data_IF_962581034830
#
_entry.id   IF_962581034830
#
_cell.length_a   1.000
_cell.length_b   1.000
_cell.length_c   1.000
_cell.angle_alpha   90.00
_cell.angle_beta   90.00
_cell.angle_gamma   90.00
#
_symmetry.space_group_name_H-M   'P 1'
#
loop_
_entity.id
_entity.type
_entity.pdbx_description
1 polymer ?
#
# COMPACT_ATOMS: atom_id res chain seq x y z
N UNK A 1 -29.33 -35.05 11.68
CA UNK A 1 -30.14 -34.06 11.16
C UNK A 1 -28.73 -32.67 11.30
N UNK A 2 -28.48 -32.29 10.83
CA UNK A 2 -27.50 -31.18 10.97
C UNK A 2 -27.99 -30.10 10.56
N UNK A 3 -28.87 -28.67 11.24
CA UNK A 3 -29.51 -27.43 11.49
C UNK A 3 -28.53 -26.95 10.18
N UNK A 4 -29.31 -26.45 8.56
CA UNK A 4 -28.57 -25.93 7.77
C UNK A 4 -28.41 -24.56 7.92
N UNK A 5 -27.09 -24.34 8.06
CA UNK A 5 -26.24 -23.38 8.81
C UNK A 5 -26.44 -21.88 7.59
N UNK A 6 -26.47 -21.01 8.52
CA UNK A 6 -26.66 -19.81 7.36
C UNK A 6 -25.58 -19.14 7.02
N UNK A 7 -25.10 -19.85 6.01
CA UNK A 7 -23.64 -19.17 4.92
C UNK A 7 -23.93 -17.66 4.81
N UNK A 8 -23.50 -16.65 5.28
CA UNK A 8 -23.82 -15.19 5.36
C UNK A 8 -22.92 -14.35 4.00
N UNK A 9 -21.54 -14.87 3.84
CA UNK A 9 -21.16 -15.00 2.57
C UNK A 9 -21.67 -15.69 1.37
N UNK A 10 -21.86 -14.35 0.23
CA UNK A 10 -22.61 -15.08 -1.30
C UNK A 10 -22.32 -16.68 -1.89
N UNK A 11 -20.75 -16.58 -1.08
CA UNK A 11 -20.59 -17.82 -1.88
C UNK A 11 -20.57 -18.69 -1.39
N UNK A 12 -21.49 -20.07 -2.48
CA UNK A 12 -22.25 -21.23 -1.74
C UNK A 12 -20.80 -22.07 -1.58
N UNK A 13 -19.69 -22.00 -1.22
CA UNK A 13 -18.70 -22.97 -1.04
C UNK A 13 -18.72 -24.16 0.05
N UNK A 14 -18.89 -25.23 -0.30
CA UNK A 14 -19.13 -25.98 0.37
C UNK A 14 -18.46 -26.29 1.82
N UNK A 15 -16.92 -26.18 1.79
CA UNK A 15 -15.80 -26.71 2.64
C UNK A 15 -15.58 -24.49 3.35
N UNK A 16 -16.69 -24.08 3.37
CA UNK A 16 -16.36 -22.88 4.38
C UNK A 16 -15.89 -23.48 5.86
N UNK A 17 -14.63 -23.23 6.44
CA UNK A 17 -14.75 -23.67 8.32
C UNK A 17 -15.04 -22.12 8.23
N UNK A 18 -15.58 -22.66 9.80
CA UNK A 18 -16.81 -21.45 10.38
C UNK A 18 -16.36 -20.43 11.56
N UNK A 19 -15.06 -20.33 11.20
CA UNK A 19 -14.37 -18.93 11.61
C UNK A 19 -15.34 -18.13 11.48
N UNK A 20 -16.39 -17.17 11.80
CA UNK A 20 -16.75 -16.26 11.81
C UNK A 20 -16.37 -15.10 12.53
N UNK A 21 -16.16 -13.98 12.00
CA UNK A 21 -15.87 -12.85 12.91
C UNK A 21 -16.96 -11.80 11.97
N UNK A 22 -17.52 -11.37 13.04
CA UNK A 22 -18.41 -10.49 13.03
C UNK A 22 -18.54 -9.14 13.47
N UNK A 23 -17.63 -8.18 12.93
CA UNK A 23 -17.10 -6.55 13.14
C UNK A 23 -18.02 -5.58 12.74
N UNK A 24 -18.90 -5.16 13.74
CA UNK A 24 -19.78 -4.19 13.73
C UNK A 24 -18.67 -2.11 13.87
N UNK A 25 -19.15 -1.57 12.76
CA UNK A 25 -18.30 -0.80 12.62
C UNK A 25 -19.18 0.74 12.20
N UNK A 26 -19.54 1.29 13.22
CA UNK A 26 -20.12 2.42 13.44
C UNK A 26 -19.50 4.24 13.27
N UNK A 27 -17.82 3.92 13.86
CA UNK A 27 -17.42 5.73 13.78
C UNK A 27 -15.84 4.93 13.63
N UNK A 28 -14.82 5.75 13.74
CA UNK A 28 -13.38 5.57 13.47
C UNK A 28 -13.10 4.87 14.56
N UNK A 29 -12.96 4.99 15.80
CA UNK A 29 -12.95 4.06 16.84
C UNK A 29 -12.88 2.50 16.37
N UNK A 30 -14.31 2.84 16.06
CA UNK A 30 -14.62 0.63 15.82
C UNK A 30 -14.19 0.55 14.77
N UNK A 31 -13.37 1.05 13.73
CA UNK A 31 -12.41 1.07 12.52
C UNK A 31 -11.10 0.66 13.12
N UNK A 32 -10.51 1.51 13.93
CA UNK A 32 -8.91 1.24 14.03
C UNK A 32 -9.09 0.10 14.76
N UNK A 33 -10.03 -0.25 16.07
CA UNK A 33 -10.34 -1.56 16.61
C UNK A 33 -9.95 -3.04 15.76
N UNK A 34 -11.30 -2.68 15.01
CA UNK A 34 -10.99 -3.32 13.77
C UNK A 34 -10.02 -3.64 13.04
N UNK A 35 -9.52 -2.77 12.55
CA UNK A 35 -8.22 -2.95 12.01
C UNK A 35 -6.83 -4.02 12.45
N UNK A 36 -6.88 -3.50 13.92
CA UNK A 36 -6.13 -4.08 15.14
C UNK A 36 -6.11 -5.34 14.92
N UNK A 37 -7.56 -5.67 15.21
CA UNK A 37 -7.92 -7.28 15.60
C UNK A 37 -7.89 -7.88 14.11
N UNK A 38 -8.17 -7.91 13.07
CA UNK A 38 -8.02 -7.99 11.81
C UNK A 38 -6.61 -8.30 11.28
N UNK A 39 -5.37 -7.13 11.44
CA UNK A 39 -3.92 -7.31 11.44
C UNK A 39 -3.66 -8.24 12.05
N UNK A 40 -3.97 -8.48 13.45
CA UNK A 40 -3.04 -9.47 14.98
C UNK A 40 -3.58 -10.93 14.64
N UNK A 41 -5.31 -10.89 14.15
CA UNK A 41 -5.80 -12.50 13.63
C UNK A 41 -5.63 -12.82 12.54
N UNK A 42 -4.99 -12.48 11.53
CA UNK A 42 -4.07 -12.69 10.22
C UNK A 42 -2.82 -13.57 10.42
N UNK A 43 -2.32 -14.83 11.75
CA UNK A 43 -1.39 -15.33 11.83
C UNK A 43 -0.64 -15.32 10.43
N UNK A 44 -1.29 -15.47 9.27
CA UNK A 44 -0.52 -15.58 8.11
C UNK A 44 -0.08 -14.09 7.31
N UNK A 45 0.71 -13.64 7.45
CA UNK A 45 1.29 -12.29 6.97
C UNK A 45 0.91 -12.32 5.26
N UNK A 46 -0.21 -12.47 4.40
CA UNK A 46 -0.40 -13.02 3.52
C UNK A 46 -0.96 -11.47 2.70
N UNK A 47 0.42 -10.93 1.75
CA UNK A 47 0.41 -9.72 0.86
C UNK A 47 -0.82 -8.97 0.71
N UNK A 48 -1.50 -9.67 -0.16
CA UNK A 48 -3.15 -9.97 -0.75
C UNK A 48 -3.68 -9.81 0.42
N UNK A 49 -3.63 -9.84 1.35
CA UNK A 49 -5.03 -9.87 2.20
C UNK A 49 -4.57 -8.80 3.28
N UNK A 50 -3.23 -8.16 3.11
CA UNK A 50 -3.01 -7.23 3.92
C UNK A 50 -3.74 -5.73 2.96
N UNK A 51 -2.89 -5.94 1.99
CA UNK A 51 -3.22 -5.01 1.25
C UNK A 51 -4.59 -4.64 0.74
N UNK A 52 -5.56 -5.70 0.73
CA UNK A 52 -6.75 -5.46 0.45
C UNK A 52 -7.31 -4.78 1.68
N UNK A 53 -7.20 -5.41 2.88
CA UNK A 53 -7.41 -5.09 4.23
C UNK A 53 -7.17 -3.42 4.09
N UNK A 54 -6.24 -2.80 4.10
CA UNK A 54 -5.29 -1.18 3.73
C UNK A 54 -6.26 -0.59 3.27
N UNK A 55 -6.70 -1.10 2.05
CA UNK A 55 -7.63 -0.17 1.29
C UNK A 55 -8.99 -0.43 1.42
N UNK A 56 -9.53 -1.43 1.93
CA UNK A 56 -10.68 -1.42 2.70
C UNK A 56 -10.78 -0.14 3.84
N UNK A 57 -9.31 -0.11 4.40
CA UNK A 57 -9.94 0.89 5.89
C UNK A 57 -9.76 2.07 5.56
N UNK A 58 -8.88 2.03 4.68
CA UNK A 58 -8.54 3.73 3.91
C UNK A 58 -9.70 4.15 3.14
N UNK A 59 -10.76 3.27 2.46
CA UNK A 59 -12.09 3.59 1.76
C UNK A 59 -13.35 4.11 2.97
N UNK A 60 -13.18 3.04 3.64
CA UNK A 60 -14.28 3.57 4.92
C UNK A 60 -13.41 4.49 5.93
N UNK A 61 -12.50 5.44 6.14
CA UNK A 61 -12.09 5.97 6.64
C UNK A 61 -12.43 7.71 5.75
N UNK A 62 -11.93 7.45 4.45
CA UNK A 62 -12.22 8.40 4.09
C UNK A 62 -13.93 8.95 3.95
N UNK A 63 -14.71 7.81 3.99
CA UNK A 63 -16.20 8.11 4.14
C UNK A 63 -16.57 8.04 5.75
N UNK A 64 -16.09 7.74 6.42
CA UNK A 64 -16.06 8.34 7.80
C UNK A 64 -16.44 9.79 8.19
N UNK A 65 -15.25 10.28 7.77
CA UNK A 65 -14.55 11.45 7.90
C UNK A 65 -15.70 12.74 6.99
N UNK A 66 -16.00 12.04 6.04
CA UNK A 66 -17.15 12.51 5.19
C UNK A 66 -18.65 12.71 6.01
N UNK A 67 -18.76 12.33 7.23
CA UNK A 67 -19.91 11.88 7.54
C UNK A 67 -20.92 11.55 7.11
N UNK A 68 -20.41 10.77 5.82
CA UNK A 68 -21.22 9.96 4.88
C UNK A 68 -21.85 8.26 5.94
N UNK A 69 -21.61 8.54 6.95
CA UNK A 69 -21.57 6.61 7.53
C UNK A 69 -22.61 6.27 8.23
N UNK A 70 -23.01 5.50 7.94
CA UNK A 70 -24.58 4.72 8.97
C UNK A 70 -23.74 3.58 8.99
N UNK A 71 -23.56 2.78 10.55
CA UNK A 71 -23.51 1.90 11.17
C UNK A 71 -23.25 0.13 10.15
N UNK A 72 -22.47 -0.43 9.67
CA UNK A 72 -22.39 -1.52 8.59
C UNK A 72 -20.99 -2.58 9.65
N UNK A 73 -21.46 -3.82 9.32
CA UNK A 73 -20.96 -5.19 9.36
C UNK A 73 -20.12 -5.52 8.53
N UNK A 74 -18.95 -6.20 9.12
CA UNK A 74 -17.40 -7.13 8.01
C UNK A 74 -17.72 -8.28 8.67
N UNK A 75 -17.94 -9.51 8.17
CA UNK A 75 -17.97 -10.60 8.37
C UNK A 75 -16.84 -11.00 7.60
N UNK A 76 -16.03 -11.82 8.42
CA UNK A 76 -14.97 -12.77 7.88
C UNK A 76 -15.19 -14.26 7.72
N UNK A 77 -15.55 -14.82 7.03
CA UNK A 77 -15.24 -15.96 7.08
C UNK A 77 -14.26 -16.85 6.46
N UNK A 78 -13.43 -17.98 6.85
CA UNK A 78 -12.43 -18.93 6.31
C UNK A 78 -12.78 -20.12 5.54
N UNK A 79 -11.58 -20.47 4.98
CA UNK A 79 -11.55 -22.45 4.20
C UNK A 79 -9.99 -22.42 3.75
N UNK A 80 -9.84 -23.55 3.52
CA UNK A 80 -8.13 -24.27 2.92
C UNK A 80 -7.74 -22.83 1.90
N UNK A 81 -8.44 -22.81 0.86
CA UNK A 81 -8.17 -22.29 -0.54
C UNK A 81 -8.38 -20.44 -0.14
N UNK A 82 -9.40 -20.09 0.40
CA UNK A 82 -10.41 -18.81 0.62
C UNK A 82 -10.60 -18.27 1.71
N UNK A 83 -10.36 -16.97 1.61
CA UNK A 83 -10.85 -15.93 2.54
C UNK A 83 -11.96 -14.79 1.98
N UNK A 84 -13.08 -14.91 2.82
CA UNK A 84 -14.42 -14.45 2.09
C UNK A 84 -14.82 -13.19 3.61
N UNK A 85 -14.36 -11.96 2.78
CA UNK A 85 -14.93 -10.65 3.29
C UNK A 85 -16.32 -10.15 2.44
N UNK A 86 -16.52 -10.57 4.00
CA UNK A 86 -18.51 -9.63 3.51
C UNK A 86 -18.60 -8.18 4.60
N UNK A 87 -18.86 -7.60 3.34
CA UNK A 87 -19.24 -6.23 3.81
C UNK A 87 -20.97 -5.83 3.79
N UNK A 88 -21.94 -5.67 5.11
CA UNK A 88 -22.94 -6.03 4.76
C UNK A 88 -23.45 -4.22 5.06
N UNK A 89 -23.76 -3.89 4.93
CA UNK A 89 -24.85 -2.16 4.49
C UNK A 89 -25.28 -1.91 3.20
N UNK A 90 -26.55 -1.46 2.85
CA UNK A 90 -26.92 -1.25 1.26
C UNK A 90 -25.87 -0.20 0.54
N UNK A 91 -25.85 1.11 1.56
CA UNK A 91 -24.78 2.07 0.74
C UNK A 91 -23.62 1.66 0.90
N UNK A 92 -22.86 1.14 1.69
CA UNK A 92 -21.35 0.77 1.59
C UNK A 92 -21.39 -0.61 1.01
N UNK A 93 -21.95 -1.47 0.99
CA UNK A 93 -21.77 -2.48 -0.11
C UNK A 93 -22.07 -2.20 -1.80
N UNK A 94 -23.04 -1.00 -1.98
CA UNK A 94 -23.26 -0.37 -3.22
C UNK A 94 -21.73 0.58 -3.72
N UNK A 95 -20.86 1.13 -2.76
CA UNK A 95 -19.99 1.66 -3.03
C UNK A 95 -18.68 0.99 -2.61
N UNK A 96 -18.45 -0.26 -1.87
CA UNK A 96 -17.33 -1.09 -2.44
C UNK A 96 -17.68 -2.11 -3.80
N UNK A 97 -18.81 -2.43 -4.40
CA UNK A 97 -18.99 -3.05 -5.66
C UNK A 97 -18.41 -2.43 -6.80
N UNK A 98 -18.54 -0.90 -6.58
CA UNK A 98 -17.52 0.03 -7.54
C UNK A 98 -16.53 -0.67 -7.70
N UNK A 99 -15.70 0.31 -6.06
CA UNK A 99 -14.15 -0.27 -6.18
C UNK A 99 -14.04 -1.88 -6.29
N UNK A 100 -14.71 -2.73 -6.03
CA UNK A 100 -14.47 -4.40 -6.22
C UNK A 100 -14.46 -4.44 -8.11
N UNK A 101 -15.21 -3.77 -8.93
CA UNK A 101 -15.27 -3.86 -10.05
C UNK A 101 -13.84 -3.16 -10.87
N UNK A 102 -13.85 -1.96 -10.37
CA UNK A 102 -12.57 -1.12 -10.25
C UNK A 102 -11.22 -1.79 -10.52
N UNK A 103 -11.06 -2.81 -9.26
CA UNK A 103 -10.18 -3.57 -8.53
C UNK A 103 -10.12 -5.11 -9.58
N UNK A 104 -10.70 -5.24 -9.94
CA UNK A 104 -10.76 -6.77 -10.79
C UNK A 104 -11.27 -8.05 -9.51
N UNK A 105 -11.50 -7.51 -8.55
CA UNK A 105 -11.81 -8.64 -7.25
C UNK A 105 -12.88 -9.41 -7.74
N UNK A 106 -12.94 -10.69 -7.41
CA UNK A 106 -14.05 -11.65 -7.41
C UNK A 106 -15.11 -11.82 -6.70
N UNK A 107 -16.08 -11.22 -6.86
CA UNK A 107 -17.19 -11.22 -5.56
C UNK A 107 -18.30 -10.89 -6.38
N UNK A 108 -19.48 -11.40 -5.11
CA UNK A 108 -20.85 -11.30 -5.47
C UNK A 108 -21.79 -10.02 -4.88
N UNK A 109 -22.72 -9.56 -5.03
CA UNK A 109 -23.26 -8.51 -4.74
C UNK A 109 -25.06 -8.71 -4.36
N UNK A 110 -25.80 -8.66 -4.04
CA UNK A 110 -27.19 -9.06 -3.98
C UNK A 110 -28.41 -7.60 -2.61
N UNK A 111 -27.65 -6.72 -3.17
CA UNK A 111 -27.92 -5.05 -2.90
C UNK A 111 -27.97 -4.80 -1.78
N UNK A 112 -27.69 -5.79 -0.24
CA UNK A 112 -27.51 -5.68 0.98
C UNK A 112 -26.01 -5.78 1.48
N UNK A 113 -25.49 -6.77 0.80
CA UNK A 113 -24.00 -6.88 0.98
C UNK A 113 -23.30 -7.64 -0.18
N UNK A 114 -22.07 -7.14 -0.37
CA UNK A 114 -20.79 -7.39 -1.09
C UNK A 114 -20.46 -8.44 -0.43
N UNK A 115 -19.75 -9.81 -0.90
CA UNK A 115 -18.67 -10.80 -0.67
C UNK A 115 -17.84 -10.49 -1.41
N UNK A 116 -16.24 -10.70 -0.79
CA UNK A 116 -14.92 -11.00 -1.43
C UNK A 116 -14.83 -12.19 -1.24
N UNK A 117 -13.91 -12.85 -2.60
CA UNK A 117 -12.96 -13.76 -2.38
C UNK A 117 -11.62 -14.11 -2.75
N UNK A 118 -10.97 -14.20 -1.89
CA UNK A 118 -9.90 -13.77 -1.68
C UNK A 118 -8.80 -15.32 -1.84
N UNK A 119 -7.96 -15.16 -2.76
CA UNK A 119 -7.26 -16.77 -3.10
C UNK A 119 -6.04 -16.45 -2.31
N UNK A 120 -5.59 -17.53 -1.78
CA UNK A 120 -4.70 -17.50 -0.61
C UNK A 120 -3.73 -18.63 -1.50
N UNK A 121 -3.59 -18.95 -2.52
CA UNK A 121 -2.60 -19.14 -3.08
C UNK A 121 -2.04 -18.75 -4.70
N UNK A 122 -3.24 -17.46 -5.22
CA UNK A 122 -2.92 -16.82 -6.54
C UNK A 122 -1.98 -16.06 -7.11
N UNK A 123 -0.80 -15.36 -5.74
CA UNK A 123 0.08 -14.25 -6.20
C UNK A 123 1.63 -15.15 -6.30
N UNK A 124 1.64 -16.43 -5.70
CA UNK A 124 3.42 -16.79 -5.95
C UNK A 124 3.15 -17.09 -6.97
N UNK A 125 2.74 -18.05 -7.93
CA UNK A 125 3.13 -17.95 -9.28
C UNK A 125 3.03 -16.87 -10.48
N UNK A 126 2.08 -16.50 -9.65
CA UNK A 126 2.55 -14.58 -10.87
C UNK A 126 2.93 -13.97 -11.04
N UNK A 127 3.97 -13.89 -9.77
CA UNK A 127 5.86 -13.66 -9.27
C UNK A 127 6.70 -14.55 -10.17
N UNK A 128 7.01 -15.46 -9.97
CA UNK A 128 7.70 -16.28 -10.41
C UNK A 128 8.23 -16.51 -11.95
N UNK A 129 6.69 -16.14 -12.64
CA UNK A 129 6.31 -15.82 -13.99
C UNK A 129 7.34 -14.64 -14.42
N UNK A 130 7.39 -13.47 -13.56
CA UNK A 130 7.50 -12.18 -13.94
C UNK A 130 9.42 -12.54 -13.87
N UNK A 131 9.67 -12.85 -12.53
CA UNK A 131 10.99 -12.89 -12.04
C UNK A 131 11.91 -13.61 -12.88
N UNK A 132 11.23 -14.75 -13.87
CA UNK A 132 12.25 -15.43 -15.10
C UNK A 132 12.02 -14.03 -16.04
N UNK A 133 11.08 -13.45 -16.00
CA UNK A 133 11.44 -12.48 -17.82
C UNK A 133 12.06 -11.34 -17.17
N UNK A 134 12.30 -11.14 -16.04
CA UNK A 134 13.17 -10.13 -15.75
C UNK A 134 14.65 -10.67 -15.44
N UNK A 135 15.11 -11.48 -15.75
CA UNK A 135 16.68 -12.29 -15.01
C UNK A 135 16.95 -12.31 -16.78
N UNK A 136 16.21 -12.69 -17.65
CA UNK A 136 16.07 -13.01 -19.12
C UNK A 136 16.08 -11.29 -19.87
N UNK A 137 16.12 -10.53 -19.02
CA UNK A 137 16.13 -9.42 -19.95
C UNK A 137 17.18 -8.57 -19.55
N UNK A 138 17.75 -8.68 -17.86
CA UNK A 138 18.70 -8.13 -17.21
C UNK A 138 20.26 -8.43 -18.02
N UNK A 139 20.01 -9.75 -18.34
CA UNK A 139 21.52 -10.30 -18.94
C UNK A 139 21.45 -10.27 -20.68
N UNK A 140 20.36 -9.26 -21.31
CA UNK A 140 20.21 -8.87 -22.23
C UNK A 140 20.93 -7.48 -22.52
N UNK A 141 20.88 -6.62 -21.21
CA UNK A 141 21.40 -5.33 -21.34
C UNK A 141 22.84 -4.82 -20.82
N UNK A 142 23.52 -6.29 -20.96
CA UNK A 142 25.31 -5.44 -20.95
C UNK A 142 25.54 -5.88 -22.37
N UNK A 143 25.16 -6.01 -23.51
CA UNK A 143 25.53 -5.73 -24.53
C UNK A 143 24.93 -4.45 -25.43
N UNK A 144 25.41 -3.07 -24.91
CA UNK A 144 25.24 -2.19 -25.71
C UNK A 144 26.03 -0.50 -25.25
N UNK A 145 27.37 -0.89 -24.94
CA UNK A 145 27.75 0.43 -23.92
C UNK A 145 28.83 1.21 -25.94
N UNK A 146 28.28 1.86 -26.38
CA UNK A 146 28.86 2.61 -26.94
C UNK A 146 27.86 3.32 -28.50
N UNK A 147 26.97 4.05 -28.27
CA UNK A 147 26.96 5.14 -29.43
C UNK A 147 26.52 6.53 -28.71
N UNK A 148 27.41 7.79 -28.75
CA UNK A 148 26.87 8.52 -28.66
C UNK A 148 26.09 9.15 -29.54
N UNK A 149 24.59 9.31 -29.09
CA UNK A 149 23.27 9.60 -29.61
C UNK A 149 22.96 10.99 -29.25
N UNK A 150 22.53 11.89 -30.14
CA UNK A 150 22.01 13.19 -29.97
C UNK A 150 21.19 12.88 -29.27
N UNK A 151 20.59 13.70 -28.23
CA UNK A 151 19.52 13.78 -27.22
C UNK A 151 18.09 14.27 -27.98
N UNK A 152 18.20 13.44 -28.72
CA UNK A 152 16.23 13.03 -29.23
C UNK A 152 15.18 12.94 -27.92
N UNK A 153 15.02 14.19 -27.74
CA UNK A 153 13.62 14.06 -26.49
C UNK A 153 13.04 12.67 -27.23
N UNK A 154 12.89 11.88 -26.31
CA UNK A 154 11.72 10.75 -26.42
C UNK A 154 11.12 11.56 -25.85
N UNK A 155 9.16 10.74 -25.84
CA UNK A 155 7.76 11.68 -25.77
C UNK A 155 7.53 10.76 -24.47
N UNK A 156 7.02 12.01 -23.61
CA UNK A 156 6.49 11.76 -22.12
C UNK A 156 5.53 10.12 -22.74
N UNK A 157 5.64 9.28 -21.21
CA UNK A 157 4.76 8.14 -21.21
C UNK A 157 3.25 8.72 -21.38
N UNK A 158 2.74 7.68 -21.99
CA UNK A 158 0.91 8.34 -21.78
C UNK A 158 0.31 6.92 -21.54
N UNK A 159 0.74 5.90 -20.73
CA UNK A 159 -0.22 4.93 -20.46
C UNK A 159 -0.90 4.92 -19.04
N UNK A 160 -0.46 6.27 -18.29
CA UNK A 160 -1.18 6.68 -16.99
C UNK A 160 -2.61 7.56 -17.88
N UNK A 161 -4.01 7.53 -17.70
CA UNK A 161 -5.34 7.86 -17.59
C UNK A 161 -4.62 9.56 -17.79
N UNK A 162 -5.35 10.32 -18.24
CA UNK A 162 -5.19 11.79 -18.15
C UNK A 162 -5.20 12.45 -16.97
N UNK A 163 -7.10 11.96 -16.79
CA UNK A 163 -7.64 12.28 -15.01
C UNK A 163 -7.01 12.08 -14.05
N UNK A 164 -6.14 10.63 -13.99
CA UNK A 164 -5.03 10.35 -12.82
C UNK A 164 -3.78 10.82 -12.82
N UNK A 165 -3.41 11.16 -14.14
CA UNK A 165 -2.00 11.67 -14.02
C UNK A 165 -2.04 13.31 -13.40
N UNK A 166 -3.29 13.98 -13.50
CA UNK A 166 -3.70 14.98 -13.08
C UNK A 166 -4.02 14.80 -11.64
N UNK A 167 -4.83 13.92 -11.29
CA UNK A 167 -4.82 14.00 -9.58
C UNK A 167 -3.46 13.52 -9.08
N UNK A 168 -2.52 12.34 -9.56
CA UNK A 168 -1.54 12.53 -8.83
C UNK A 168 -0.03 13.45 -9.17
N UNK A 169 -0.37 15.01 -9.63
CA UNK A 169 0.46 15.89 -9.76
C UNK A 169 -0.15 16.77 -8.68
N UNK A 170 -1.43 16.61 -8.35
CA UNK A 170 -1.97 17.47 -7.13
C UNK A 170 -1.74 17.08 -6.06
N UNK A 171 -1.62 15.51 -6.03
CA UNK A 171 -1.54 14.78 -4.80
C UNK A 171 -0.29 15.12 -4.26
N UNK A 172 0.77 15.17 -5.27
CA UNK A 172 2.75 15.37 -5.03
C UNK A 172 2.68 16.52 -5.08
N UNK A 173 1.96 17.62 -5.43
CA UNK A 173 2.23 19.39 -4.94
C UNK A 173 1.86 19.38 -3.42
N UNK A 174 0.66 19.06 -2.85
CA UNK A 174 0.04 18.28 -1.69
C UNK A 174 1.83 17.96 -0.97
N UNK A 175 1.85 16.75 -1.25
CA UNK A 175 2.81 16.12 -0.17
C UNK A 175 4.18 16.86 -0.11
N UNK A 176 4.58 17.87 -1.49
CA UNK A 176 6.03 19.02 -1.45
C UNK A 176 5.31 20.13 -0.61
N UNK A 177 4.38 20.58 -0.68
CA UNK A 177 4.09 21.69 0.63
C UNK A 177 3.75 21.29 1.94
N UNK A 178 3.44 19.82 2.89
CA UNK A 178 3.74 19.51 3.83
C UNK A 178 5.20 19.35 4.28
N UNK A 179 5.80 18.94 3.25
CA UNK A 179 7.13 18.62 3.70
C UNK A 179 8.02 20.02 3.96
N UNK A 180 7.40 20.87 3.08
CA UNK A 180 8.25 22.55 2.91
C UNK A 180 7.85 22.82 5.03
N UNK A 181 6.34 22.79 4.57
CA UNK A 181 6.06 23.26 6.59
C UNK A 181 6.98 22.32 7.14
N UNK A 182 6.88 21.26 7.18
CA UNK A 182 7.54 20.14 7.99
C UNK A 182 9.20 20.86 8.55
N UNK A 183 9.52 21.36 7.25
CA UNK A 183 10.95 21.75 7.50
C UNK A 183 11.22 23.27 8.06
N UNK A 184 9.80 23.87 8.51
CA UNK A 184 9.96 25.26 8.98
C UNK A 184 9.76 24.99 10.52
N UNK A 185 8.81 23.73 10.86
CA UNK A 185 8.19 23.72 12.27
C UNK A 185 8.03 22.15 12.73
N UNK A 186 9.13 21.57 12.27
CA UNK A 186 8.55 19.91 12.34
C UNK A 186 7.54 19.25 11.84
N UNK A 187 7.52 17.66 12.47
CA UNK A 187 6.20 17.25 12.09
C UNK A 187 5.25 17.59 13.18
N UNK A 188 4.20 18.16 12.88
CA UNK A 188 3.09 18.10 13.18
C UNK A 188 2.42 17.14 13.66
N UNK A 189 1.34 16.77 14.14
CA UNK A 189 0.66 15.58 13.88
C UNK A 189 -0.47 15.69 12.76
N UNK A 190 -0.84 16.87 12.59
CA UNK A 190 -1.85 17.51 11.44
C UNK A 190 -1.02 17.16 10.43
N UNK A 191 0.57 17.47 10.11
CA UNK A 191 1.20 17.76 8.88
C UNK A 191 1.33 16.31 8.30
N UNK A 192 1.72 15.74 9.44
CA UNK A 192 1.94 14.12 9.59
C UNK A 192 0.72 13.35 8.90
N UNK A 193 -0.44 13.22 9.27
CA UNK A 193 -2.01 12.73 8.77
C UNK A 193 -2.09 13.63 7.36
N UNK A 194 -1.96 14.29 7.37
CA UNK A 194 -1.89 15.05 5.93
C UNK A 194 -1.30 14.29 4.65
N UNK A 195 0.24 14.42 5.17
CA UNK A 195 1.07 13.41 4.41
C UNK A 195 0.88 12.16 4.25
N UNK A 196 0.39 11.54 5.74
CA UNK A 196 0.18 9.62 5.14
C UNK A 196 -1.23 9.50 4.13
N UNK A 197 -2.02 10.72 4.50
CA UNK A 197 -3.69 10.16 3.73
C UNK A 197 -3.27 10.64 2.33
N UNK A 198 -2.72 11.80 1.40
CA UNK A 198 -2.26 12.04 0.37
C UNK A 198 -1.43 10.99 -0.23
N UNK A 199 -0.24 10.33 0.44
CA UNK A 199 0.82 9.45 -0.13
C UNK A 199 -0.28 8.14 -0.35
N UNK A 200 -0.90 7.74 0.54
CA UNK A 200 -2.14 6.50 0.28
C UNK A 200 -2.32 6.54 -0.90
N UNK A 201 -3.64 8.12 -0.75
CA UNK A 201 -4.34 7.75 -2.37
C UNK A 201 -3.65 8.17 -3.51
N UNK A 202 -2.37 8.56 -3.91
CA UNK A 202 -1.42 8.71 -4.61
C UNK A 202 -0.78 7.17 -4.95
N UNK A 203 -0.24 6.52 -3.83
CA UNK A 203 -0.25 5.03 -4.20
C UNK A 203 -1.16 3.95 -4.80
N UNK A 204 -2.84 4.51 -4.51
CA UNK A 204 -3.74 3.79 -4.71
C UNK A 204 -3.96 4.19 -6.57
N UNK A 205 -3.93 5.49 -6.81
CA UNK A 205 -3.90 5.64 -8.13
C UNK A 205 -2.41 4.80 -9.05
N UNK A 206 -1.73 4.23 -8.57
CA UNK A 206 -0.27 4.23 -9.67
C UNK A 206 -0.78 2.82 -9.13
N UNK A 207 -1.07 1.57 -8.55
CA UNK A 207 -1.61 0.50 -8.10
C UNK A 207 -2.90 0.02 -9.55
N UNK A 208 -3.20 0.71 -10.03
CA UNK A 208 -3.62 0.73 -11.54
C UNK A 208 -2.67 0.50 -12.86
N UNK A 209 -1.67 0.90 -12.47
CA UNK A 209 -1.20 0.69 -13.94
C UNK A 209 0.61 -0.52 -13.35
N UNK A 210 0.66 -1.53 -13.69
CA UNK A 210 1.07 -2.77 -13.83
C UNK A 210 2.66 -2.36 -14.12
N UNK A 211 2.70 -1.17 -15.06
CA UNK A 211 4.14 -0.98 -15.95
C UNK A 211 4.98 -0.58 -14.64
N UNK A 212 4.73 0.18 -13.64
CA UNK A 212 5.07 0.96 -12.38
C UNK A 212 5.30 0.43 -11.37
N UNK A 213 5.23 -1.15 -11.50
CA UNK A 213 5.02 -2.04 -10.37
C UNK A 213 6.06 -1.56 -9.31
N UNK A 214 7.38 -1.69 -9.46
CA UNK A 214 8.52 -1.12 -8.51
C UNK A 214 8.08 -0.38 -8.23
N UNK A 215 8.03 0.77 -8.53
CA UNK A 215 8.09 2.43 -8.10
C UNK A 215 6.86 2.04 -7.54
N UNK A 216 5.60 1.93 -7.86
CA UNK A 216 4.68 1.65 -6.82
C UNK A 216 4.22 0.87 -5.33
N UNK A 217 5.47 -0.16 -5.64
CA UNK A 217 5.84 -1.26 -4.27
C UNK A 217 6.45 -0.27 -3.15
N UNK A 218 7.82 0.41 -4.07
CA UNK A 218 8.32 1.27 -2.99
C UNK A 218 7.68 2.30 -2.20
N UNK A 219 6.45 2.68 -2.97
CA UNK A 219 5.50 3.75 -2.25
C UNK A 219 4.83 2.88 -1.14
N UNK A 220 4.40 2.02 -1.33
CA UNK A 220 3.27 1.66 -0.63
C UNK A 220 4.24 0.92 0.46
N UNK A 221 5.63 0.69 0.30
CA UNK A 221 6.47 0.37 1.77
C UNK A 221 6.34 1.43 2.48
N UNK A 222 7.07 2.41 1.69
CA UNK A 222 6.98 3.97 2.54
C UNK A 222 5.88 4.46 3.39
N UNK A 223 4.94 4.32 2.38
CA UNK A 223 3.21 4.78 3.00
C UNK A 223 2.99 3.62 4.54
N UNK A 224 3.58 2.33 4.09
CA UNK A 224 3.25 1.37 5.34
C UNK A 224 4.73 2.00 6.40
N UNK A 225 5.39 2.01 6.05
CA UNK A 225 6.87 2.73 7.14
C UNK A 225 5.75 3.99 7.80
N UNK A 226 5.57 4.81 7.48
CA UNK A 226 4.57 5.94 7.81
C UNK A 226 3.41 5.46 8.55
N UNK A 227 2.56 4.90 8.60
CA UNK A 227 1.09 4.18 9.46
C UNK A 227 2.05 3.42 10.42
N UNK A 228 3.21 2.26 10.29
CA UNK A 228 3.15 1.66 11.74
C UNK A 228 3.77 2.59 12.49
N UNK A 229 4.83 3.63 12.05
CA UNK A 229 5.67 4.10 13.41
C UNK A 229 5.47 5.35 13.34
N UNK A 230 4.21 5.76 13.45
CA UNK A 230 3.67 7.38 13.29
C UNK A 230 4.22 8.14 14.98
N UNK A 231 4.55 7.73 15.93
CA UNK A 231 5.46 8.36 16.82
C UNK A 231 6.77 8.77 16.80
N UNK A 232 7.72 8.10 16.31
CA UNK A 232 8.91 7.84 15.87
C UNK A 232 9.12 9.18 14.56
N UNK A 233 8.07 9.07 13.49
CA UNK A 233 8.11 10.04 12.36
C UNK A 233 7.93 11.52 12.98
N UNK A 234 7.04 12.09 14.03
CA UNK A 234 6.94 12.87 14.35
C UNK A 234 8.33 13.35 16.00
N UNK A 235 8.91 12.45 15.90
CA UNK A 235 9.89 12.42 16.89
C UNK A 235 11.45 12.92 15.99
N UNK A 236 11.01 13.16 14.54
CA UNK A 236 12.38 13.44 14.07
C UNK A 236 12.73 14.66 13.73
N UNK A 237 14.33 14.47 13.83
CA UNK A 237 14.85 15.75 14.00
C UNK A 237 15.03 16.51 12.48
N UNK A 238 15.66 17.79 12.56
CA UNK A 238 15.11 18.23 10.51
C UNK A 238 15.96 17.78 10.14
N UNK A 239 17.31 17.36 10.29
CA UNK A 239 18.18 16.71 9.64
C UNK A 239 17.76 14.94 9.54
N UNK A 240 17.12 14.51 10.29
CA UNK A 240 16.46 13.55 9.35
C UNK A 240 15.18 13.28 8.49
N UNK A 241 14.47 14.49 8.62
CA UNK A 241 13.00 15.03 7.87
C UNK A 241 13.83 15.55 6.71
N UNK A 242 15.24 16.01 6.53
CA UNK A 242 15.86 16.13 4.58
C UNK A 242 15.74 14.87 4.31
N UNK A 243 15.86 13.71 4.44
CA UNK A 243 15.52 12.51 4.05
C UNK A 243 14.57 12.39 3.67
N UNK A 244 13.22 12.54 4.53
CA UNK A 244 12.16 12.22 3.82
C UNK A 244 11.59 12.95 2.74
N UNK A 245 12.47 14.55 2.74
CA UNK A 245 12.31 15.61 1.57
C UNK A 245 12.76 15.18 0.30
N UNK A 246 14.05 14.70 0.51
CA UNK A 246 14.37 13.96 -0.82
C UNK A 246 13.72 12.85 -1.25
N UNK A 247 13.37 12.42 -0.68
CA UNK A 247 12.24 10.83 -0.98
C UNK A 247 10.95 11.50 -1.74
N UNK A 248 10.36 12.45 -1.15
CA UNK A 248 9.27 13.23 -1.74
C UNK A 248 9.62 13.49 -3.20
N UNK A 249 11.14 14.33 -3.18
CA UNK A 249 11.52 15.33 -4.46
C UNK A 249 11.76 14.03 -5.73
N UNK A 250 12.23 13.18 -5.15
CA UNK A 250 12.37 12.14 -5.85
C UNK A 250 11.31 10.96 -6.65
N UNK A 251 10.10 11.28 -6.06
CA UNK A 251 8.78 11.55 -6.60
C UNK A 251 8.31 12.37 -7.83
N UNK A 252 8.32 13.44 -7.37
CA UNK A 252 8.21 14.37 -7.74
C UNK A 252 9.05 14.72 -9.18
N UNK A 253 10.15 13.99 -9.18
CA UNK A 253 11.06 14.13 -10.39
C UNK A 253 10.73 13.26 -10.90
N UNK A 254 10.83 12.07 -10.67
CA UNK A 254 10.02 10.77 -11.10
C UNK A 254 9.16 11.26 -12.54
N UNK A 255 7.70 11.80 -11.85
CA UNK A 255 6.58 11.77 -11.90
C UNK A 255 6.81 12.85 -13.34
N UNK A 256 7.42 14.33 -12.74
CA UNK A 256 7.68 15.32 -13.85
C UNK A 256 8.72 14.55 -15.39
N UNK A 257 10.10 13.76 -15.10
CA UNK A 257 10.93 13.53 -15.76
C UNK A 257 9.64 12.04 -16.98
N UNK A 258 9.13 11.62 -16.53
CA UNK A 258 8.21 10.34 -17.35
C UNK A 258 7.33 11.23 -18.33
N UNK A 259 6.36 11.64 -17.45
CA UNK A 259 4.88 11.86 -17.90
C UNK A 259 5.08 13.64 -18.30
N UNK A 260 5.84 14.36 -18.02
CA UNK A 260 5.97 15.88 -18.46
C UNK A 260 6.79 15.72 -19.74
N UNK A 261 8.39 15.54 -19.07
CA UNK A 261 9.71 15.79 -20.04
C UNK A 261 9.85 14.76 -21.10
N UNK A 262 9.03 13.75 -20.73
CA UNK A 262 9.68 12.65 -21.43
C UNK A 262 11.19 11.96 -21.14
N UNK A 263 11.22 10.53 -20.01
CA UNK A 263 12.13 9.95 -19.61
C UNK A 263 12.82 8.76 -20.53
N UNK A 264 13.73 8.42 -20.47
CA UNK A 264 14.67 7.70 -21.23
C UNK A 264 14.49 5.82 -20.86
N UNK A 265 13.75 5.76 -19.68
CA UNK A 265 13.71 4.66 -19.20
C UNK A 265 12.23 4.85 -18.16
N UNK A 266 11.91 4.04 -17.70
CA UNK A 266 10.41 3.92 -17.00
C UNK A 266 11.20 3.81 -15.42
N UNK A 267 12.45 2.75 -15.04
CA UNK A 267 12.69 2.23 -13.84
C UNK A 267 13.95 3.28 -13.65
N UNK A 268 14.75 4.13 -14.09
CA UNK A 268 15.39 5.32 -13.88
C UNK A 268 15.34 5.83 -12.47
N UNK A 269 14.80 6.07 -11.75
CA UNK A 269 14.73 5.93 -10.33
C UNK A 269 14.41 4.92 -9.03
N UNK A 270 13.84 3.77 -9.39
CA UNK A 270 13.94 3.17 -8.53
C UNK A 270 15.04 2.15 -8.09
N UNK A 271 16.37 2.41 -8.07
CA UNK A 271 17.52 2.52 -7.11
C UNK A 271 17.57 3.29 -5.94
N UNK A 272 17.54 4.47 -7.02
CA UNK A 272 17.53 6.23 -6.02
C UNK A 272 16.21 5.84 -5.18
N UNK A 273 15.30 5.58 -4.95
CA UNK A 273 14.04 5.71 -4.33
C UNK A 273 13.99 4.37 -3.32
N UNK A 274 14.67 3.52 -3.45
CA UNK A 274 14.80 1.82 -2.75
C UNK A 274 16.56 2.38 -1.80
N UNK A 275 17.26 3.06 -2.57
CA UNK A 275 18.00 3.40 -1.81
C UNK A 275 17.58 4.72 -0.10
N UNK A 276 16.68 5.49 -0.74
CA UNK A 276 15.84 6.10 0.03
C UNK A 276 15.20 5.81 1.04
N UNK A 277 14.43 4.89 0.84
CA UNK A 277 13.79 4.14 1.57
C UNK A 277 14.21 3.37 2.88
N UNK A 278 15.21 2.19 2.19
CA UNK A 278 16.01 1.45 3.19
C UNK A 278 16.52 2.53 3.90
N UNK A 279 17.21 3.90 4.08
CA UNK A 279 18.07 4.79 5.05
C UNK A 279 17.08 5.12 6.00
N UNK A 280 15.62 5.38 5.11
CA UNK A 280 14.20 6.16 6.14
C UNK A 280 13.94 5.11 7.51
N UNK A 281 13.88 3.54 6.61
CA UNK A 281 13.55 2.65 7.23
C UNK A 281 14.24 2.13 7.98
N UNK A 282 15.81 2.53 8.77
CA UNK A 282 16.82 2.06 9.13
C UNK A 282 16.83 2.87 10.52
N UNK A 283 16.28 4.32 10.51
CA UNK A 283 16.50 5.49 11.05
C UNK A 283 15.05 5.51 11.94
N UNK A 284 14.05 5.07 10.87
CA UNK A 284 12.50 4.59 11.84
C UNK A 284 12.31 3.53 12.52
N UNK A 285 12.68 2.43 12.43
CA UNK A 285 13.17 0.62 12.82
C UNK A 285 14.24 0.37 12.75
N UNK A 286 15.15 0.81 13.57
CA UNK A 286 16.39 0.18 13.95
C UNK A 286 16.35 -0.97 13.95
N UNK A 287 17.29 -2.13 13.60
CA UNK A 287 17.12 -3.11 13.93
C UNK A 287 17.27 -3.38 15.23
N UNK A 288 16.56 -4.50 16.11
CA UNK A 288 16.48 -5.00 17.10
C UNK A 288 18.21 -5.36 17.50
N UNK A 289 18.93 -4.54 18.02
CA UNK A 289 20.19 -5.37 18.58
C UNK A 289 20.20 -6.82 19.03
N UNK A 290 20.56 -7.52 18.53
CA UNK A 290 20.51 -8.81 19.06
C UNK A 290 21.51 -8.33 20.41
N UNK A 291 20.78 -8.56 21.77
CA UNK A 291 21.01 -9.04 22.90
C UNK A 291 21.43 -10.35 23.07
N UNK A 292 21.52 -10.70 22.29
CA UNK A 292 22.48 -11.39 23.40
C UNK A 292 23.76 -10.95 23.78
N UNK A 293 23.90 -11.26 25.31
CA UNK A 293 24.73 -11.29 26.27
C UNK A 293 26.19 -11.12 25.73
N UNK A 294 26.39 -10.21 24.57
CA UNK A 294 28.39 -10.34 24.59
C UNK A 294 28.54 -9.45 26.08
N UNK A 295 28.86 -10.65 26.75
CA UNK A 295 29.60 -10.45 28.03
C UNK A 295 31.47 -9.61 27.87
N UNK A 296 30.33 -8.45 27.87
CA UNK A 296 31.97 -7.56 27.66
C UNK A 296 33.46 -7.77 28.30
N UNK A 297 32.98 -8.42 29.76
CA UNK A 297 34.21 -8.79 30.04
C UNK A 297 34.64 -9.94 29.74
N UNK A 298 34.46 -10.52 28.71
CA UNK A 298 35.59 -11.63 28.16
C UNK A 298 35.97 -11.48 27.02
N UNK A 299 36.55 -9.84 26.44
CA UNK A 299 36.90 -9.31 25.54
C UNK A 299 38.42 -8.61 26.19
N UNK A 300 38.29 -8.55 27.09
CA UNK A 300 39.74 -8.28 28.14
C UNK A 300 40.20 -8.90 29.06
N UNK A 301 40.06 -10.01 29.18
CA UNK A 301 41.20 -11.42 29.34
C UNK A 301 42.05 -11.53 28.50
N UNK A 302 42.96 -10.43 28.54
CA UNK A 302 44.28 -10.73 27.65
C UNK A 302 45.18 -11.10 29.11
#
# INVERSE_FOLDING_TARGET
MRRKKNIINLFKDEKTYNIKHVISISDEEDLNQSWDYISTANTEKRELTQTFLAQFYNLVLSYIMKKKLSFFEVILEDSDDYLYFTLWNEKMSLLFKKYAKKASLDFLYDDKRISIRLDKKAYYEKRKKIEKKNEKREKNLIKSVNSEKKKVKKPAYTFIEHDDLNELRELNDDMIEFIIQTSKYGFSHDLFISLRSTLSIFCQILRYYDRITPFSTILTNFSNLLNVNKDRFIELNIDQLSLIKGFIYNIDYWLNTLFVNGGADLYFMDNSLNADYEMISQIISPPEANEENMDLDDIFDF
#
